data_IF_204098668429
#
_entry.id   IF_204098668429
#
_cell.length_a   1.000
_cell.length_b   1.000
_cell.length_c   1.000
_cell.angle_alpha   90.00
_cell.angle_beta   90.00
_cell.angle_gamma   90.00
#
_symmetry.space_group_name_H-M   'P 1'
#
loop_
_entity.id
_entity.type
_entity.pdbx_description
1 polymer ?
#
# COMPACT_ATOMS: atom_id res chain seq x y z
N UNK A 1 -3.12 -29.02 -6.26
CA UNK A 1 -1.87 -29.14 -6.94
C UNK A 1 -0.83 -27.82 -6.27
N UNK A 2 0.26 -27.84 -6.79
CA UNK A 2 1.32 -26.50 -6.31
C UNK A 2 0.31 -25.54 -6.89
N UNK A 3 0.43 -25.64 -8.37
CA UNK A 3 -0.02 -24.29 -9.00
C UNK A 3 -1.45 -23.66 -8.53
N UNK A 4 -2.39 -24.46 -7.45
CA UNK A 4 -3.72 -23.54 -7.00
C UNK A 4 -3.29 -22.76 -5.39
N UNK A 5 -2.14 -23.26 -5.02
CA UNK A 5 -1.85 -22.80 -3.95
C UNK A 5 -1.05 -21.40 -3.67
N UNK A 6 0.00 -21.50 -4.63
CA UNK A 6 0.46 -20.04 -5.82
C UNK A 6 -0.65 -18.93 -6.53
N UNK A 7 -1.70 -19.85 -6.98
CA UNK A 7 -2.74 -18.80 -7.49
C UNK A 7 -3.81 -18.17 -6.37
N UNK A 8 -4.44 -19.32 -5.38
CA UNK A 8 -4.54 -18.44 -3.82
C UNK A 8 -3.88 -17.27 -3.79
N UNK A 9 -2.33 -17.45 -2.99
CA UNK A 9 -1.49 -16.79 -2.72
C UNK A 9 -1.27 -15.22 -3.67
N UNK A 10 -1.41 -15.48 -4.98
CA UNK A 10 -1.37 -14.28 -5.54
C UNK A 10 -2.71 -13.26 -5.46
N UNK A 11 -3.98 -14.04 -5.58
CA UNK A 11 -5.44 -13.72 -5.54
C UNK A 11 -5.27 -12.60 -4.49
N UNK A 12 -4.97 -12.97 -2.74
CA UNK A 12 -5.29 -12.56 -1.81
C UNK A 12 -3.87 -11.25 -1.50
N UNK A 13 -2.86 -11.42 -2.53
CA UNK A 13 -1.89 -10.23 -2.52
C UNK A 13 -2.80 -8.74 -3.27
N UNK A 14 -3.03 -9.68 -4.48
CA UNK A 14 -3.72 -8.54 -5.64
C UNK A 14 -5.02 -8.14 -4.70
N UNK A 15 -5.64 -8.30 -3.73
CA UNK A 15 -6.82 -8.02 -3.18
C UNK A 15 -6.25 -6.80 -1.69
N UNK A 16 -5.09 -7.69 -1.67
CA UNK A 16 -4.32 -6.37 -0.24
C UNK A 16 -3.53 -5.34 -0.86
N UNK A 17 -3.47 -5.15 -2.01
CA UNK A 17 -2.81 -4.11 -3.06
C UNK A 17 -4.00 -3.14 -3.37
N UNK A 18 -4.82 -3.19 -3.34
CA UNK A 18 -6.31 -2.56 -3.96
C UNK A 18 -6.58 -2.03 -2.48
N UNK A 19 -6.80 -2.42 -1.16
CA UNK A 19 -6.96 -2.13 0.05
C UNK A 19 -5.71 -1.18 0.24
N UNK A 20 -4.42 -1.58 0.45
CA UNK A 20 -3.50 -0.57 0.20
C UNK A 20 -3.38 0.73 -0.24
N UNK A 21 -3.90 0.63 -1.48
CA UNK A 21 -4.41 2.04 -2.46
C UNK A 21 -5.28 2.45 -2.34
N UNK A 22 -6.19 2.26 -1.49
CA UNK A 22 -7.34 2.67 -0.99
C UNK A 22 -7.24 3.41 0.32
N UNK A 23 -6.45 2.82 1.04
CA UNK A 23 -5.73 3.49 2.29
C UNK A 23 -4.91 4.69 1.82
N UNK A 24 -4.01 4.57 0.89
CA UNK A 24 -2.91 5.66 0.56
C UNK A 24 -3.97 7.03 -0.45
N UNK A 25 -4.93 7.02 -1.04
CA UNK A 25 -5.87 7.42 -1.70
C UNK A 25 -6.85 8.17 -0.82
N UNK A 26 -7.45 7.67 0.22
CA UNK A 26 -8.34 7.97 1.75
C UNK A 26 -7.24 8.87 2.25
N UNK A 27 -5.96 8.65 2.66
CA UNK A 27 -5.10 9.62 3.24
C UNK A 27 -5.14 11.50 2.37
N UNK A 28 -4.41 10.63 1.42
CA UNK A 28 -4.29 11.88 0.36
C UNK A 28 -5.58 13.15 0.05
N UNK A 29 -6.71 12.08 -0.02
CA UNK A 29 -7.98 13.00 0.09
C UNK A 29 -8.43 13.58 1.42
N UNK A 30 -8.19 13.31 2.16
CA UNK A 30 -7.84 14.02 3.68
C UNK A 30 -7.00 14.94 4.22
N UNK A 31 -5.49 14.56 3.28
CA UNK A 31 -4.98 15.96 3.17
C UNK A 31 -5.17 17.19 2.49
N UNK A 32 -5.69 17.19 1.14
CA UNK A 32 -6.03 17.65 0.61
C UNK A 32 -7.46 18.30 1.05
N UNK A 33 -8.66 17.87 1.53
CA UNK A 33 -9.80 18.33 2.14
C UNK A 33 -9.10 19.09 3.74
N UNK A 34 -8.06 19.01 4.27
CA UNK A 34 -7.64 19.63 5.37
C UNK A 34 -7.07 21.12 4.85
N UNK A 35 -6.09 21.17 3.65
CA UNK A 35 -5.19 22.42 3.30
C UNK A 35 -6.46 23.48 2.78
N UNK A 36 -7.28 22.99 2.05
CA UNK A 36 -8.93 23.38 1.51
C UNK A 36 -8.99 24.31 3.26
N UNK A 37 -9.12 23.91 4.03
CA UNK A 37 -9.69 24.32 5.27
C UNK A 37 -8.94 24.89 6.02
N UNK A 38 -7.89 25.00 6.03
CA UNK A 38 -6.63 25.70 6.66
C UNK A 38 -6.91 27.31 5.89
N UNK A 39 -6.92 26.99 4.46
CA UNK A 39 -6.58 28.09 3.62
C UNK A 39 -7.94 29.03 3.65
N UNK A 40 -9.11 28.10 4.13
CA UNK A 40 -10.50 28.65 4.17
C UNK A 40 -10.26 30.07 5.17
N UNK A 41 -9.70 29.20 6.65
CA UNK A 41 -9.59 29.51 7.81
C UNK A 41 -8.86 31.26 8.33
N UNK A 42 -7.81 30.54 7.23
CA UNK A 42 -6.72 31.86 7.01
C UNK A 42 -7.50 33.19 6.27
N UNK A 43 -8.64 32.64 5.46
CA UNK A 43 -8.78 33.58 4.29
C UNK A 43 -9.86 34.31 5.50
N UNK A 44 -10.50 33.77 6.51
CA UNK A 44 -11.63 34.52 7.39
C UNK A 44 -10.73 35.14 8.74
N UNK A 45 -9.66 34.48 8.98
CA UNK A 45 -9.23 35.15 10.21
C UNK A 45 -8.55 36.27 9.58
N UNK A 46 -8.32 36.79 8.41
CA UNK A 46 -7.49 38.13 8.11
C UNK A 46 -8.88 38.91 7.71
N UNK A 47 -10.09 38.46 7.81
CA UNK A 47 -11.38 39.46 7.82
C UNK A 47 -11.63 39.92 9.19
N UNK A 48 -11.73 39.26 10.36
CA UNK A 48 -12.32 38.69 11.69
C UNK A 48 -11.24 39.54 12.24
N UNK A 49 -10.08 39.23 12.63
CA UNK A 49 -9.11 39.47 13.66
C UNK A 49 -9.37 39.42 15.08
N UNK A 50 -10.39 38.26 15.31
CA UNK A 50 -10.68 37.35 16.60
C UNK A 50 -9.85 36.94 17.02
N UNK A 51 -9.16 36.77 18.21
CA UNK A 51 -7.94 36.66 18.91
C UNK A 51 -8.85 34.81 19.28
N UNK A 52 -9.67 34.84 19.46
CA UNK A 52 -10.37 33.21 19.95
C UNK A 52 -10.11 32.44 18.42
N UNK A 53 -10.48 32.75 17.46
CA UNK A 53 -10.75 32.05 16.03
C UNK A 53 -8.68 31.85 15.18
N UNK A 54 -8.16 32.39 16.06
CA UNK A 54 -6.92 32.74 15.56
C UNK A 54 -6.19 31.51 16.60
N UNK A 55 -6.95 31.16 17.92
CA UNK A 55 -6.56 30.50 18.57
C UNK A 55 -6.89 28.61 17.77
N UNK A 56 -8.09 28.45 17.26
CA UNK A 56 -8.55 27.54 16.96
C UNK A 56 -8.11 27.24 15.84
N UNK A 57 -7.48 28.01 15.09
CA UNK A 57 -7.32 27.97 13.81
C UNK A 57 -5.46 27.46 13.78
N UNK A 58 -4.89 28.05 14.94
CA UNK A 58 -3.51 27.47 15.05
C UNK A 58 -3.45 25.87 15.52
N UNK A 59 -4.45 25.40 16.91
CA UNK A 59 -4.87 24.37 17.10
C UNK A 59 -5.27 23.27 16.06
N UNK A 60 -5.89 23.56 15.17
CA UNK A 60 -6.14 22.98 13.93
C UNK A 60 -5.03 22.81 13.23
N UNK A 61 -3.91 23.78 12.62
CA UNK A 61 -3.32 23.39 11.97
C UNK A 61 -2.04 22.85 12.56
N UNK A 62 -1.88 22.23 13.87
CA UNK A 62 -1.10 21.49 14.28
C UNK A 62 -1.33 20.46 14.54
N UNK A 63 -2.67 19.68 14.67
CA UNK A 63 -2.95 18.50 14.90
C UNK A 63 -2.96 17.97 13.04
N UNK A 64 -2.92 18.93 11.81
CA UNK A 64 -2.80 18.59 10.61
C UNK A 64 -1.39 17.95 9.97
N UNK A 65 -0.42 19.13 10.71
CA UNK A 65 1.01 19.03 11.08
C UNK A 65 1.57 17.47 10.73
N UNK A 66 0.52 17.11 12.23
CA UNK A 66 0.58 15.62 12.85
C UNK A 66 0.50 14.88 11.86
N UNK A 67 -0.74 14.88 11.39
CA UNK A 67 -1.19 14.11 10.29
C UNK A 67 -0.89 13.81 9.36
N UNK A 68 -0.22 14.87 8.76
CA UNK A 68 0.54 15.08 7.00
C UNK A 68 1.96 13.96 7.67
N UNK A 69 2.78 14.45 8.28
CA UNK A 69 3.83 13.94 8.52
C UNK A 69 3.75 12.53 8.68
N UNK A 70 2.57 11.51 9.14
CA UNK A 70 2.09 10.52 9.56
C UNK A 70 1.66 9.89 8.84
N UNK A 71 0.87 10.42 8.05
CA UNK A 71 0.47 9.98 6.43
C UNK A 71 1.88 9.81 5.21
N UNK A 72 2.65 10.84 5.01
CA UNK A 72 3.91 11.04 4.70
C UNK A 72 4.88 9.76 5.18
N UNK A 73 4.82 9.45 6.65
CA UNK A 73 5.31 8.72 7.10
C UNK A 73 5.43 7.12 6.60
N UNK A 74 4.23 6.52 6.46
CA UNK A 74 3.63 5.24 5.88
C UNK A 74 3.66 4.92 4.55
N UNK A 75 4.87 5.42 3.77
CA UNK A 75 5.48 5.08 2.50
C UNK A 75 4.43 4.33 2.32
N UNK A 76 3.19 4.71 2.01
CA UNK A 76 2.18 3.36 1.09
C UNK A 76 2.07 3.20 -0.81
N UNK A 77 2.78 4.16 -0.78
CA UNK A 77 2.98 4.09 -2.35
C UNK A 77 3.75 2.87 -2.44
N UNK A 78 5.51 3.07 -1.72
CA UNK A 78 6.18 2.31 -2.15
C UNK A 78 5.91 0.80 -1.43
N UNK A 79 5.31 0.37 -0.37
CA UNK A 79 4.53 -0.40 -0.11
C UNK A 79 3.77 -0.92 -1.29
N UNK A 80 2.67 -0.37 -1.72
CA UNK A 80 1.68 -0.38 -2.85
C UNK A 80 2.80 -1.31 -4.43
N UNK A 81 4.18 -0.76 -4.41
CA UNK A 81 5.25 -1.01 -5.01
C UNK A 81 5.79 -2.46 -5.36
N UNK A 82 5.98 -2.33 -3.84
CA UNK A 82 6.62 -3.27 -3.62
C UNK A 82 5.53 -5.11 -3.60
N UNK A 83 4.54 -4.60 -3.41
CA UNK A 83 3.29 -5.66 -3.71
C UNK A 83 3.02 -6.00 -5.27
N UNK A 84 3.33 -5.02 -5.85
CA UNK A 84 3.21 -5.33 -7.17
C UNK A 84 4.21 -6.14 -7.69
N UNK A 85 5.30 -5.94 -7.74
CA UNK A 85 7.04 -6.55 -7.98
C UNK A 85 6.51 -8.22 -7.13
N UNK A 86 6.10 -8.19 -6.35
CA UNK A 86 5.73 -9.37 -5.46
C UNK A 86 4.20 -10.38 -6.61
N UNK A 87 3.29 -10.12 -6.75
CA UNK A 87 2.19 -10.76 -7.93
C UNK A 87 2.36 -10.95 -9.00
N UNK A 88 3.46 -9.98 -9.52
CA UNK A 88 4.53 -10.31 -11.14
C UNK A 88 5.31 -11.36 -11.10
N UNK A 89 6.30 -11.55 -10.07
CA UNK A 89 6.75 -12.61 -9.60
C UNK A 89 6.04 -14.03 -9.53
N UNK A 90 5.47 -13.70 -8.78
CA UNK A 90 4.03 -14.88 -8.31
C UNK A 90 3.83 -15.48 -9.99
N UNK A 91 3.40 -14.97 -10.65
CA UNK A 91 2.15 -15.09 -11.95
C UNK A 91 3.76 -16.01 -12.86
N UNK A 92 4.55 -14.94 -12.88
CA UNK A 92 6.34 -15.72 -13.52
C UNK A 92 6.15 -17.27 -13.34
N UNK A 93 6.03 -17.15 -12.10
CA UNK A 93 6.30 -18.80 -11.08
C UNK A 93 5.39 -19.76 -11.14
N UNK A 94 4.07 -19.07 -11.51
CA UNK A 94 2.74 -19.73 -11.62
C UNK A 94 2.81 -20.19 -13.23
N UNK A 95 3.46 -19.51 -14.07
CA UNK A 95 3.14 -20.23 -15.34
C UNK A 95 4.36 -21.23 -15.71
N UNK A 96 5.72 -20.95 -14.55
CA UNK A 96 6.95 -22.62 -14.94
C UNK A 96 5.99 -23.47 -14.22
N UNK A 97 5.46 -23.33 -13.25
CA UNK A 97 4.90 -24.67 -12.01
C UNK A 97 3.86 -25.47 -13.17
N UNK A 98 3.16 -24.48 -14.02
CA UNK A 98 1.76 -25.17 -14.69
C UNK A 98 2.71 -25.90 -15.88
N UNK A 99 3.62 -25.58 -16.32
CA UNK A 99 3.69 -26.00 -17.31
C UNK A 99 5.24 -27.15 -16.72
N UNK A 100 5.50 -26.92 -16.05
CA UNK A 100 6.31 -28.32 -15.05
C UNK A 100 4.99 -29.23 -14.86
N UNK A 101 4.06 -29.23 -13.78
CA UNK A 101 3.15 -30.27 -13.96
C UNK A 101 2.45 -30.73 -15.27
N UNK A 102 2.31 -30.07 -16.40
CA UNK A 102 2.08 -30.26 -17.26
C UNK A 102 3.30 -31.77 -18.06
N UNK A 103 4.15 -31.49 -17.78
CA UNK A 103 5.28 -32.22 -18.75
C UNK A 103 5.74 -33.45 -17.69
N UNK A 104 4.91 -33.57 -16.13
CA UNK A 104 5.23 -34.68 -14.94
C UNK A 104 6.45 -34.47 -14.61
N UNK A 105 7.35 -33.43 -14.69
CA UNK A 105 8.93 -33.21 -14.35
C UNK A 105 9.33 -32.81 -12.87
N UNK A 106 8.80 -34.54 -12.14
CA UNK A 106 8.99 -34.05 -10.46
C UNK A 106 10.35 -33.69 -9.81
N UNK A 107 11.01 -33.33 -10.56
CA UNK A 107 12.57 -32.37 -10.48
C UNK A 107 12.53 -31.30 -10.43
N UNK A 108 12.08 -30.72 -11.59
CA UNK A 108 11.52 -29.74 -11.75
C UNK A 108 10.37 -29.01 -11.20
N UNK A 109 9.68 -29.62 -10.39
CA UNK A 109 8.60 -29.22 -9.81
C UNK A 109 9.27 -29.16 -8.35
N UNK A 110 10.35 -30.17 -7.77
CA UNK A 110 11.01 -29.75 -6.25
C UNK A 110 12.00 -28.22 -6.18
N UNK A 111 12.07 -27.85 -7.14
CA UNK A 111 12.93 -26.50 -7.46
C UNK A 111 12.07 -25.17 -7.56
N UNK A 112 11.13 -25.63 -8.18
CA UNK A 112 10.19 -24.48 -8.42
C UNK A 112 9.13 -24.09 -6.87
N UNK A 113 8.85 -25.24 -6.10
CA UNK A 113 8.62 -25.09 -4.60
C UNK A 113 9.58 -24.70 -3.70
N UNK A 114 10.92 -24.89 -4.02
CA UNK A 114 12.31 -24.52 -3.30
C UNK A 114 12.19 -22.66 -3.44
N UNK A 115 11.80 -22.44 -4.88
CA UNK A 115 11.76 -21.07 -5.40
C UNK A 115 10.51 -20.33 -4.56
N UNK A 116 8.96 -20.89 -4.72
CA UNK A 116 8.32 -20.14 -4.15
C UNK A 116 8.40 -20.10 -2.53
N UNK A 117 9.09 -20.80 -1.92
CA UNK A 117 9.26 -20.57 -0.25
C UNK A 117 10.20 -19.55 0.16
N UNK A 118 11.43 -19.23 -0.87
CA UNK A 118 12.14 -18.69 -0.77
C UNK A 118 11.78 -17.20 -1.01
N UNK A 119 10.62 -17.22 -2.14
CA UNK A 119 9.97 -15.69 -2.35
C UNK A 119 9.18 -15.27 -1.28
N UNK A 120 8.32 -16.37 -0.60
CA UNK A 120 7.91 -16.31 0.30
C UNK A 120 8.46 -15.31 1.85
N UNK A 121 9.27 -15.78 2.01
CA UNK A 121 10.44 -15.65 3.13
C UNK A 121 10.97 -14.36 2.80
N UNK A 122 10.95 -14.09 1.73
CA UNK A 122 11.71 -12.78 1.82
C UNK A 122 11.18 -11.14 1.07
N UNK A 123 9.61 -11.62 1.22
CA UNK A 123 8.88 -10.79 1.95
C UNK A 123 7.98 -10.42 2.79
N UNK A 124 8.12 -11.38 3.80
CA UNK A 124 7.90 -10.97 5.06
C UNK A 124 8.73 -10.48 5.98
N UNK A 125 10.39 -10.61 5.13
CA UNK A 125 11.25 -9.42 6.25
C UNK A 125 11.48 -8.48 5.68
N UNK A 126 10.70 -7.64 4.78
CA UNK A 126 10.82 -6.48 4.50
C UNK A 126 9.67 -5.09 4.87
#
# INVERSE_FOLDING_TARGET
MLSDKIWITRKTRIFTEERLLGYSNLSQILMTLYSLALVSLSIWNLQNNDAKLNLVSAFASIVVLVLSVHITSQKYAERSIAMRNCYIKLDELYSKVKRAEKSENYEMLQNLEAEYTALLINIENH
#
